data_IF_673801949825
#
_entry.id   IF_673801949825
#
_cell.length_a   1.000
_cell.length_b   1.000
_cell.length_c   1.000
_cell.angle_alpha   90.00
_cell.angle_beta   90.00
_cell.angle_gamma   90.00
#
_symmetry.space_group_name_H-M   'P 1'
#
loop_
_entity.id
_entity.type
_entity.pdbx_description
1 polymer ?
#
# COMPACT_ATOMS: atom_id res chain seq x y z
N UNK A 1 11.15 -9.24 -12.24
CA UNK A 1 10.43 -8.65 -11.52
C UNK A 1 9.09 -8.46 -11.69
N UNK A 2 8.74 -8.80 -10.50
CA UNK A 2 7.46 -9.16 -9.48
C UNK A 2 6.48 -7.76 -9.29
N UNK A 3 5.07 -7.99 -9.29
CA UNK A 3 4.05 -7.19 -8.80
C UNK A 3 3.73 -7.53 -7.39
N UNK A 4 3.71 -7.12 -6.57
CA UNK A 4 3.18 -6.97 -5.52
C UNK A 4 2.29 -5.79 -4.86
N UNK A 5 1.20 -6.24 -4.90
CA UNK A 5 0.02 -5.26 -3.27
C UNK A 5 -0.01 -5.64 -2.10
N UNK A 6 -0.23 -4.59 -1.15
CA UNK A 6 -0.07 -5.47 -0.02
C UNK A 6 -0.72 -4.14 1.01
N UNK A 7 -1.28 -4.38 2.40
CA UNK A 7 -1.99 -3.06 3.18
C UNK A 7 -2.93 -3.20 3.89
N UNK A 8 -3.55 -2.88 4.37
CA UNK A 8 -5.04 -3.05 5.01
C UNK A 8 -5.79 -2.07 4.36
N UNK A 9 -7.21 -2.41 4.82
CA UNK A 9 -8.51 -1.27 4.71
C UNK A 9 -9.63 -1.92 5.74
N UNK A 10 -10.64 -1.11 5.50
CA UNK A 10 -11.71 -0.83 6.59
C UNK A 10 -12.54 -2.40 6.55
N UNK A 11 -12.25 -3.33 5.72
CA UNK A 11 -12.60 -4.54 5.35
C UNK A 11 -12.03 -5.51 6.23
N UNK A 12 -10.55 -5.46 6.46
CA UNK A 12 -9.68 -6.49 6.92
C UNK A 12 -9.16 -5.34 8.69
N UNK A 13 -9.59 -4.59 8.52
CA UNK A 13 -8.69 -3.72 9.71
C UNK A 13 -9.42 -2.71 10.30
N UNK A 14 -9.84 -2.95 11.71
CA UNK A 14 -9.85 -1.73 12.34
C UNK A 14 -9.76 -0.56 11.94
N UNK A 15 -10.44 0.63 12.82
CA UNK A 15 -10.09 2.28 12.63
C UNK A 15 -8.40 1.78 13.22
N UNK A 16 -8.35 1.79 14.57
CA UNK A 16 -7.16 1.91 15.32
C UNK A 16 -5.97 1.29 14.62
N UNK A 17 -5.87 0.00 14.02
CA UNK A 17 -4.81 -0.50 13.43
C UNK A 17 -4.23 0.52 12.55
N UNK A 18 -5.80 0.74 11.38
CA UNK A 18 -5.53 1.79 9.98
C UNK A 18 -5.19 3.07 10.07
N UNK A 19 -5.39 2.95 11.08
CA UNK A 19 -5.15 4.99 11.69
C UNK A 19 -3.33 5.11 11.99
N UNK A 20 -2.59 3.87 12.46
CA UNK A 20 -1.44 3.86 12.45
C UNK A 20 -0.59 3.41 11.14
N UNK A 21 -0.99 3.16 10.34
CA UNK A 21 -0.79 2.68 8.66
C UNK A 21 -0.77 3.98 7.77
N UNK A 22 -1.52 4.96 8.56
CA UNK A 22 -2.24 6.36 7.58
C UNK A 22 -0.55 6.98 7.34
N UNK A 23 -0.62 7.19 6.06
CA UNK A 23 0.62 8.23 5.93
C UNK A 23 0.29 9.44 5.58
N UNK A 24 0.69 10.94 6.25
CA UNK A 24 0.52 11.96 6.08
C UNK A 24 1.04 11.89 4.80
N UNK A 25 0.88 13.42 4.45
CA UNK A 25 1.43 13.69 2.54
C UNK A 25 2.85 13.95 2.94
N UNK A 26 3.25 14.65 3.35
CA UNK A 26 4.84 15.12 3.82
C UNK A 26 5.86 13.63 3.73
N UNK A 27 5.02 12.36 4.75
CA UNK A 27 5.63 11.28 5.07
C UNK A 27 5.79 10.42 3.79
N UNK A 28 5.07 10.56 2.70
CA UNK A 28 4.97 9.69 1.47
C UNK A 28 6.25 10.23 0.62
N UNK A 29 6.95 11.11 0.47
CA UNK A 29 8.09 10.92 -0.18
C UNK A 29 9.34 10.44 0.55
N UNK A 30 9.45 10.46 1.56
CA UNK A 30 10.26 9.70 2.61
C UNK A 30 10.26 8.25 3.26
N UNK A 31 9.03 7.84 2.93
CA UNK A 31 8.49 5.97 3.07
C UNK A 31 8.65 5.70 1.73
N UNK A 32 8.54 6.20 0.59
CA UNK A 32 8.56 5.69 -0.87
C UNK A 32 10.52 5.51 -1.15
N UNK A 33 10.79 5.75 -0.75
CA UNK A 33 12.41 6.08 -1.10
C UNK A 33 12.94 4.94 0.27
N UNK A 34 12.26 5.23 1.61
CA UNK A 34 12.69 4.25 2.48
C UNK A 34 12.23 2.33 2.27
N UNK A 35 11.08 2.24 1.41
CA UNK A 35 10.71 1.11 1.37
C UNK A 35 11.65 0.11 -0.26
N UNK A 36 12.00 1.70 -0.99
CA UNK A 36 13.05 0.81 -1.99
C UNK A 36 14.16 0.48 -1.50
N UNK A 37 14.67 1.41 -0.60
CA UNK A 37 16.28 1.52 0.04
C UNK A 37 16.33 0.20 1.21
N UNK A 38 15.18 -0.41 2.30
CA UNK A 38 15.28 -1.01 3.34
C UNK A 38 13.84 -2.45 2.71
N UNK A 39 12.92 -2.02 1.93
CA UNK A 39 12.12 -3.23 1.89
C UNK A 39 12.60 -4.15 0.62
N UNK A 40 13.26 -3.84 0.10
CA UNK A 40 13.64 -4.42 -1.00
C UNK A 40 12.67 -4.51 -2.38
N UNK A 41 12.08 -3.17 -2.43
CA UNK A 41 11.36 -2.70 -3.50
C UNK A 41 12.57 -2.25 -4.56
N UNK A 42 12.10 -2.72 -5.71
CA UNK A 42 12.76 -1.96 -6.86
C UNK A 42 12.26 -0.29 -7.47
N UNK A 43 10.85 -0.71 -6.83
CA UNK A 43 10.14 0.69 -6.95
C UNK A 43 8.62 0.50 -6.15
N UNK A 44 8.25 1.68 -5.72
CA UNK A 44 6.81 1.38 -4.93
C UNK A 44 6.02 2.84 -4.99
N UNK A 45 4.67 2.25 -5.10
CA UNK A 45 3.40 3.56 -4.63
C UNK A 45 3.22 3.17 -3.63
N UNK A 46 2.45 4.31 -2.88
CA UNK A 46 1.83 4.04 -1.80
C UNK A 46 0.44 4.58 -1.69
N UNK A 47 -0.74 4.40 -1.89
CA UNK A 47 -2.30 5.22 -1.69
C UNK A 47 -2.71 5.03 -0.61
N UNK A 48 -2.63 5.94 0.30
CA UNK A 48 -2.87 6.19 1.62
C UNK A 48 -4.35 6.93 1.73
N UNK A 49 -5.31 6.47 2.05
CA UNK A 49 -6.60 7.49 2.69
C UNK A 49 -7.49 7.18 3.54
N UNK A 50 -8.71 7.27 4.16
CA UNK A 50 -9.05 7.52 5.39
C UNK A 50 -9.78 5.84 5.08
N UNK A 51 -9.73 4.85 4.33
CA UNK A 51 -10.37 3.87 4.53
C UNK A 51 -9.37 2.48 3.76
N UNK A 52 -8.00 3.16 3.43
CA UNK A 52 -7.09 1.64 3.14
C UNK A 52 -5.23 2.31 3.32
N UNK A 53 -4.77 1.73 3.97
CA UNK A 53 -3.19 1.84 2.95
C UNK A 53 -2.44 1.08 2.62
N UNK A 54 -1.97 0.91 0.94
CA UNK A 54 -1.66 0.30 0.13
C UNK A 54 -0.53 0.03 -0.39
N UNK A 55 0.51 -0.45 -0.75
CA UNK A 55 1.63 -0.39 -0.85
C UNK A 55 1.50 -1.17 -2.27
N UNK A 56 1.95 -0.80 -3.73
CA UNK A 56 2.33 -1.77 -4.52
C UNK A 56 3.69 -1.40 -4.87
N UNK A 57 4.23 -3.00 -4.60
CA UNK A 57 5.70 -2.59 -5.06
C UNK A 57 6.23 -3.65 -6.50
N UNK A 58 6.99 -3.67 -6.96
CA UNK A 58 7.91 -3.97 -8.20
C UNK A 58 9.26 -4.67 -7.39
N UNK A 59 9.39 -6.16 -7.42
CA UNK A 59 10.60 -6.44 -6.55
C UNK A 59 11.02 -7.58 -7.54
N UNK A 60 12.32 -8.11 -7.91
CA UNK A 60 13.20 -8.98 -8.26
C UNK A 60 12.95 -10.15 -7.39
N UNK A 61 12.52 -10.44 -5.90
CA UNK A 61 12.26 -11.22 -4.75
C UNK A 61 10.77 -11.99 -5.10
N UNK A 62 10.89 -13.16 -4.76
CA UNK A 62 9.82 -13.90 -4.92
C UNK A 62 8.61 -13.85 -3.80
N UNK A 63 9.15 -12.65 -2.70
CA UNK A 63 8.06 -12.49 -1.67
C UNK A 63 8.39 -10.92 -1.97
N UNK A 64 7.71 -10.30 -0.80
CA UNK A 64 7.65 -8.82 -0.19
C UNK A 64 7.67 -9.05 1.47
N UNK A 65 8.38 -9.75 2.25
CA UNK A 65 8.62 -10.05 3.44
C UNK A 65 9.50 -8.89 3.98
N UNK A 66 10.24 -8.23 3.81
CA UNK A 66 11.00 -7.24 3.98
C UNK A 66 10.29 -5.91 3.92
N UNK A 67 9.31 -5.91 2.41
CA UNK A 67 8.46 -4.29 2.64
C UNK A 67 7.18 -4.47 3.28
N UNK A 68 7.02 -5.77 4.25
CA UNK A 68 6.25 -5.92 5.26
C UNK A 68 6.53 -5.46 6.45
N UNK A 69 7.62 -6.06 7.03
CA UNK A 69 8.36 -5.45 8.04
C UNK A 69 8.34 -4.41 7.70
N UNK A 70 8.86 -3.51 6.99
CA UNK A 70 9.55 -2.08 6.84
C UNK A 70 8.15 -1.16 7.46
N UNK A 71 6.96 -2.02 6.77
CA UNK A 71 5.64 -1.25 7.10
C UNK A 71 5.39 -1.57 8.48
N UNK A 72 5.36 -2.36 9.08
CA UNK A 72 5.15 -2.96 10.46
C UNK A 72 6.28 -1.18 11.04
N UNK A 73 7.09 -1.55 11.13
CA UNK A 73 8.47 -0.74 11.85
C UNK A 73 7.82 1.35 11.33
N UNK A 74 7.65 1.11 10.23
CA UNK A 74 6.86 2.45 9.70
C UNK A 74 5.60 3.04 10.50
N UNK A 75 4.83 1.56 10.97
CA UNK A 75 3.02 2.15 11.54
C UNK A 75 3.39 1.34 13.04
N UNK A 76 5.06 1.52 13.39
CA UNK A 76 5.18 1.30 15.36
C UNK A 76 4.55 0.06 15.23
N UNK A 77 3.70 -0.90 14.92
CA UNK A 77 3.15 -2.22 15.16
C UNK A 77 3.98 -3.11 14.74
N UNK A 78 3.73 -3.85 15.78
CA UNK A 78 4.47 -5.38 15.78
C UNK A 78 3.75 -6.43 14.60
N UNK A 79 4.64 -6.64 13.72
CA UNK A 79 3.99 -7.85 12.41
C UNK A 79 3.25 -8.71 12.58
N UNK A 80 2.95 -9.46 14.34
CA UNK A 80 2.43 -10.64 14.73
C UNK A 80 0.88 -9.82 15.19
N UNK A 81 0.54 -8.40 15.29
CA UNK A 81 -0.47 -7.69 15.36
C UNK A 81 -1.31 -7.21 14.59
N UNK A 82 -0.31 -6.52 13.27
CA UNK A 82 -0.29 -6.49 11.77
C UNK A 82 -1.56 -7.70 10.75
N UNK A 83 -0.63 -8.88 10.87
CA UNK A 83 -0.31 -9.60 10.20
C UNK A 83 -2.14 -10.53 9.33
N UNK A 84 -3.02 -10.81 10.72
CA UNK A 84 -4.03 -10.78 10.30
C UNK A 84 -5.04 -10.02 9.77
N UNK A 85 -4.56 -8.83 9.59
CA UNK A 85 -5.23 -7.76 8.90
C UNK A 85 -4.43 -7.87 7.51
N UNK A 86 -3.47 -7.69 7.11
CA UNK A 86 -2.54 -7.49 6.27
C UNK A 86 -3.38 -8.23 4.90
N UNK A 87 -3.79 -8.10 3.71
CA UNK A 87 -3.45 -8.79 2.80
C UNK A 87 -2.11 -8.35 2.16
N UNK A 88 -2.16 -9.52 1.00
CA UNK A 88 -0.89 -9.72 -0.20
C UNK A 88 -1.47 -10.53 -1.15
N UNK A 89 -1.31 -9.86 -2.36
CA UNK A 89 -1.25 -10.00 -3.92
C UNK A 89 -0.31 -9.62 -4.51
N UNK A 90 -0.09 -11.35 -5.78
CA UNK A 90 1.05 -10.93 -6.37
C UNK A 90 0.97 -11.09 -7.76
N UNK A 91 1.43 -10.38 -8.73
CA UNK A 91 0.97 -10.68 -10.68
C UNK A 91 0.38 -9.73 -10.75
N UNK A 92 -0.84 -11.49 -11.54
CA UNK A 92 -1.68 -10.23 -12.35
C UNK A 92 -3.06 -10.08 -11.27
N UNK A 93 -2.46 -10.85 -10.04
CA UNK A 93 -3.68 -10.65 -8.92
C UNK A 93 -3.60 -9.08 -8.13
N UNK A 94 -2.30 -8.77 -8.19
CA UNK A 94 -1.94 -7.33 -7.46
C UNK A 94 -2.24 -6.50 -8.98
N UNK A 95 -2.65 -6.66 -9.99
CA UNK A 95 -2.84 -6.12 -10.94
C UNK A 95 -4.57 -5.99 -10.59
N UNK A 96 -5.24 -7.02 -10.92
CA UNK A 96 -6.41 -7.11 -10.53
C UNK A 96 -7.07 -6.01 -9.39
N UNK A 97 -6.40 -6.72 -8.40
CA UNK A 97 -6.66 -5.40 -7.11
C UNK A 97 -6.58 -4.39 -7.33
N UNK A 98 -5.82 -3.46 -8.12
CA UNK A 98 -5.72 -2.45 -8.57
C UNK A 98 -6.56 -1.85 -9.27
N UNK A 99 -7.15 -2.33 -10.38
CA UNK A 99 -7.93 -2.18 -11.19
C UNK A 99 -9.68 -2.20 -10.32
N UNK A 100 -9.66 -2.91 -9.59
CA UNK A 100 -10.64 -2.99 -8.90
C UNK A 100 -10.96 -2.01 -7.56
N UNK A 101 -9.45 -1.58 -7.23
CA UNK A 101 -9.57 0.26 -6.41
C UNK A 101 -9.72 0.77 -7.38
N UNK A 102 -9.54 1.54 -8.68
CA UNK A 102 -9.05 2.24 -9.21
C UNK A 102 -11.10 3.07 -9.63
N UNK A 103 -11.48 1.48 -9.80
CA UNK A 103 -12.98 1.55 -10.36
C UNK A 103 -13.81 2.14 -9.30
N UNK A 104 -13.37 1.83 -8.24
CA UNK A 104 -14.16 1.85 -6.84
C UNK A 104 -15.01 0.45 -6.22
N UNK A 105 -15.13 -0.49 -7.07
CA UNK A 105 -15.44 -1.58 -6.56
C UNK A 105 -15.13 -2.23 -5.22
N UNK A 106 -13.93 -1.44 -4.50
CA UNK A 106 -13.85 -2.58 -3.17
C UNK A 106 -13.78 -1.10 -2.20
N UNK A 107 -13.96 -0.07 -3.08
CA UNK A 107 -14.10 1.08 -1.87
C UNK A 107 -15.54 1.07 -0.89
N UNK A 108 -15.65 2.05 0.34
CA UNK A 108 -16.62 1.89 0.90
C UNK A 108 -17.83 2.31 0.50
N UNK A 109 -17.88 3.73 -0.40
CA UNK A 109 -19.24 3.95 -1.10
C UNK A 109 -18.84 3.26 -2.32
N UNK A 110 -19.78 2.23 -3.43
CA UNK A 110 -19.45 1.47 -4.65
C UNK A 110 -19.09 3.09 -5.64
N UNK A 111 -18.30 2.61 -6.31
CA UNK A 111 -18.20 3.53 -7.68
C UNK A 111 -17.96 5.22 -7.49
N UNK A 112 -17.17 5.03 -6.37
CA UNK A 112 -16.76 6.80 -5.81
C UNK A 112 -15.75 7.00 -7.03
N UNK A 113 -15.85 8.34 -7.56
CA UNK A 113 -14.62 8.76 -8.92
C UNK A 113 -13.32 9.52 -7.99
N UNK A 114 -13.69 9.51 -6.82
CA UNK A 114 -12.69 10.11 -5.97
C UNK A 114 -11.50 9.04 -5.73
N UNK A 115 -11.42 7.83 -5.94
CA UNK A 115 -10.50 6.92 -5.20
C UNK A 115 -9.31 6.91 -6.57
N UNK A 116 -9.94 7.27 -7.83
CA UNK A 116 -9.25 7.11 -8.96
C UNK A 116 -8.25 8.13 -9.23
N UNK A 117 -8.41 9.57 -8.79
CA UNK A 117 -7.96 10.58 -8.41
C UNK A 117 -6.65 10.25 -7.39
N UNK A 118 -7.08 9.77 -6.37
CA UNK A 118 -5.93 9.27 -5.05
C UNK A 118 -4.85 8.86 -6.01
N UNK A 119 -5.62 7.39 -6.74
CA UNK A 119 -4.27 6.45 -7.32
C UNK A 119 -3.72 7.12 -8.33
N UNK A 120 -4.20 8.21 -9.01
CA UNK A 120 -2.95 9.20 -9.87
C UNK A 120 -2.03 9.93 -9.17
N UNK A 121 -2.64 10.40 -7.82
CA UNK A 121 -1.39 10.99 -7.13
C UNK A 121 -0.99 10.16 -6.58
N UNK A 122 -1.05 9.11 -5.94
CA UNK A 122 -0.13 8.31 -5.54
C UNK A 122 0.60 7.77 -6.40
N UNK A 123 0.41 7.68 -8.00
CA UNK A 123 1.38 7.35 -9.27
C UNK A 123 2.43 8.64 -9.06
N UNK A 124 1.79 10.01 -8.90
CA UNK A 124 2.46 11.00 -9.27
C UNK A 124 3.70 11.04 -8.38
N UNK A 125 3.19 11.11 -7.06
CA UNK A 125 3.93 11.31 -5.99
C UNK A 125 5.48 10.13 -6.01
N UNK A 126 4.97 8.60 -6.33
CA UNK A 126 6.29 7.75 -6.23
C UNK A 126 6.77 8.28 -7.53
N UNK A 127 6.57 8.66 -8.94
CA UNK A 127 7.16 8.81 -10.40
C UNK A 127 8.45 10.16 -9.54
N UNK A 128 7.90 11.25 -8.85
CA UNK A 128 8.65 12.44 -8.02
C UNK A 128 9.67 11.89 -7.39
N UNK A 129 9.55 10.95 -6.57
CA UNK A 129 10.13 10.21 -5.37
C UNK A 129 11.58 9.41 -5.70
N UNK A 130 11.21 8.96 -7.39
CA UNK A 130 12.48 8.13 -7.97
C UNK A 130 11.81 7.14 -7.98
#
# INVERSE_FOLDING_TARGET
>A
MQLFAFGVNHKTAPVDVREKLAFPEERLAPALREVCSNGDAGEAAILSTCNRTEVYAGAQNENIDRAVEWLCDNARISCRELQPHLYRHTGSDAVKHAFRVASGLVSLVLGEPQILGQMKTAFTLAHKAG
#
